data_IF_907364201659
#
_entry.id   IF_907364201659
#
_cell.length_a   1.000
_cell.length_b   1.000
_cell.length_c   1.000
_cell.angle_alpha   90.00
_cell.angle_beta   90.00
_cell.angle_gamma   90.00
#
_symmetry.space_group_name_H-M   'P 1'
#
loop_
_entity.id
_entity.type
_entity.pdbx_description
1 polymer ?
#
# COMPACT_ATOMS: atom_id res chain seq x y z
N UNK A 1 1.27 -0.42 67.22
CA UNK A 1 2.41 -0.42 65.61
C UNK A 1 1.48 -1.04 64.74
N UNK A 2 0.50 -0.62 64.20
CA UNK A 2 -0.21 -1.79 62.73
C UNK A 2 0.61 -1.30 61.51
N UNK A 3 0.85 -2.83 61.23
CA UNK A 3 1.59 -3.68 59.99
C UNK A 3 0.50 -3.02 59.13
N UNK A 4 0.07 -2.31 58.25
CA UNK A 4 -0.43 -1.71 57.45
C UNK A 4 0.18 -2.78 55.77
N UNK A 5 -0.73 -4.55 55.72
CA UNK A 5 0.24 -4.63 54.45
C UNK A 5 -0.83 -4.20 52.98
N UNK A 6 -0.11 -3.37 52.39
CA UNK A 6 0.06 -2.67 51.08
C UNK A 6 -0.27 -4.11 50.24
N UNK A 7 -1.70 -4.37 50.12
CA UNK A 7 -1.41 -5.24 48.47
C UNK A 7 -1.02 -4.34 47.42
N UNK A 8 -0.27 -5.03 46.69
CA UNK A 8 0.33 -4.56 45.60
C UNK A 8 -0.43 -4.86 44.44
N UNK A 9 -1.70 -4.82 44.49
CA UNK A 9 -2.52 -5.01 43.35
C UNK A 9 -2.51 -4.64 41.93
N UNK A 10 -0.89 -5.03 41.59
CA UNK A 10 -0.22 -4.89 40.07
C UNK A 10 -1.04 -5.92 39.40
N UNK A 11 -1.97 -5.28 38.56
CA UNK A 11 -2.94 -5.84 37.42
C UNK A 11 -2.06 -5.31 36.48
N UNK A 12 -1.30 -6.12 36.07
CA UNK A 12 0.06 -6.77 34.69
C UNK A 12 -1.26 -6.32 33.74
N UNK A 13 -0.67 -5.42 32.73
CA UNK A 13 -1.54 -5.45 31.57
C UNK A 13 -1.40 -6.84 30.92
N UNK A 14 -2.02 -7.46 30.68
CA UNK A 14 -2.47 -8.93 29.81
C UNK A 14 -3.30 -8.42 28.92
N UNK A 15 -2.82 -8.28 27.21
CA UNK A 15 -3.21 -8.74 26.07
C UNK A 15 -3.91 -10.14 25.81
N UNK A 16 -5.44 -9.71 25.76
CA UNK A 16 -6.00 -11.32 25.37
C UNK A 16 -5.61 -11.14 23.89
N UNK A 17 -5.05 -12.53 23.98
CA UNK A 17 -4.22 -13.53 22.65
C UNK A 17 -5.57 -13.57 21.47
N UNK A 18 -5.97 -13.23 20.53
CA UNK A 18 -6.48 -12.82 19.72
C UNK A 18 -5.74 -13.75 17.96
N UNK A 19 -6.13 -14.65 17.76
CA UNK A 19 -5.67 -15.40 16.35
C UNK A 19 -5.99 -14.41 15.10
N UNK A 20 -5.10 -14.06 14.46
CA UNK A 20 -5.60 -13.48 13.52
C UNK A 20 -5.92 -14.92 12.29
N UNK A 21 -7.00 -14.78 11.68
CA UNK A 21 -6.98 -15.15 10.23
C UNK A 21 -6.03 -15.30 9.07
N UNK A 22 -5.57 -16.32 8.82
CA UNK A 22 -4.56 -16.36 7.52
C UNK A 22 -5.24 -15.48 6.32
N UNK A 23 -4.44 -14.89 5.63
CA UNK A 23 -5.12 -13.90 4.28
C UNK A 23 -4.74 -14.73 3.24
N UNK A 24 -5.80 -14.57 2.83
CA UNK A 24 -5.74 -14.68 0.56
C UNK A 24 -5.50 -13.09 0.65
N UNK A 25 -4.44 -13.25 -0.51
CA UNK A 25 -3.98 -11.61 -1.22
C UNK A 25 -4.54 -11.84 -2.35
N UNK A 26 -5.16 -11.06 -2.99
CA UNK A 26 -5.45 -11.02 -4.46
C UNK A 26 -4.95 -9.17 -4.86
N UNK A 27 -3.58 -9.46 -5.34
CA UNK A 27 -3.46 -8.07 -6.39
C UNK A 27 -3.83 -7.89 -7.68
N UNK A 28 -4.25 -6.92 -7.94
CA UNK A 28 -5.06 -6.29 -9.20
C UNK A 28 -4.01 -4.96 -9.42
N UNK A 29 -3.30 -5.43 -10.69
CA UNK A 29 -2.50 -4.47 -11.53
C UNK A 29 -3.32 -4.00 -12.56
N UNK A 30 -3.24 -2.18 -12.43
CA UNK A 30 -3.45 -1.68 -13.60
C UNK A 30 -2.03 -1.35 -14.76
N UNK A 31 -2.78 -1.95 -16.01
CA UNK A 31 -2.13 -2.75 -17.18
C UNK A 31 -2.24 -1.47 -18.29
N UNK A 32 -2.68 -0.04 -17.76
CA UNK A 32 -2.52 0.81 -18.93
C UNK A 32 -1.20 1.38 -19.36
N UNK A 33 -0.75 1.70 -20.31
CA UNK A 33 0.46 2.50 -20.65
C UNK A 33 0.76 3.22 -19.88
N UNK A 34 0.55 3.74 -18.60
CA UNK A 34 1.16 4.55 -17.59
C UNK A 34 1.44 3.94 -16.56
N UNK A 35 1.31 2.74 -16.85
CA UNK A 35 2.14 1.99 -15.64
C UNK A 35 3.60 1.59 -16.52
N UNK A 36 3.97 2.29 -17.65
CA UNK A 36 5.35 2.07 -18.06
C UNK A 36 5.90 2.98 -18.30
N UNK A 37 5.66 4.26 -17.34
CA UNK A 37 6.14 5.63 -17.77
C UNK A 37 7.18 5.40 -16.76
N UNK A 38 8.50 5.96 -17.07
CA UNK A 38 9.70 6.21 -16.60
C UNK A 38 10.04 6.55 -14.89
N UNK A 39 10.64 6.07 -13.94
CA UNK A 39 10.38 6.92 -12.74
C UNK A 39 11.89 7.14 -12.74
N UNK A 40 11.32 8.46 -11.92
CA UNK A 40 12.90 9.44 -11.62
C UNK A 40 13.88 8.74 -10.58
N UNK A 41 14.21 7.17 -11.09
CA UNK A 41 15.08 6.70 -9.99
C UNK A 41 15.98 5.69 -11.30
N UNK A 42 17.41 5.97 -11.67
CA UNK A 42 17.96 5.19 -12.15
C UNK A 42 18.49 3.51 -11.98
N UNK A 43 18.05 2.37 -12.28
CA UNK A 43 18.15 1.16 -12.09
C UNK A 43 19.97 0.89 -12.03
N UNK A 44 19.87 -0.23 -11.34
CA UNK A 44 21.85 -1.13 -11.50
C UNK A 44 21.57 -0.85 -13.05
N UNK A 45 23.40 -0.39 -13.49
CA UNK A 45 23.73 0.24 -14.57
C UNK A 45 23.21 1.07 -15.49
N UNK A 46 22.40 2.29 -14.73
CA UNK A 46 22.10 3.62 -15.33
C UNK A 46 20.45 2.95 -16.27
N UNK A 47 20.14 2.03 -16.29
CA UNK A 47 18.77 1.76 -16.77
C UNK A 47 17.70 2.64 -16.59
N UNK A 48 17.12 3.23 -17.59
CA UNK A 48 15.66 3.75 -16.58
C UNK A 48 14.97 2.47 -15.94
N UNK A 49 14.14 2.72 -15.30
CA UNK A 49 13.02 1.52 -15.04
C UNK A 49 11.50 1.99 -14.80
N UNK A 50 10.88 1.55 -15.18
CA UNK A 50 9.42 1.90 -15.43
C UNK A 50 8.89 1.82 -14.20
N UNK A 51 7.10 2.22 -14.00
CA UNK A 51 6.72 1.92 -13.07
C UNK A 51 6.32 0.41 -13.13
N UNK A 52 6.12 0.09 -13.78
CA UNK A 52 5.49 -1.17 -13.78
C UNK A 52 7.06 -2.41 -13.44
N UNK A 53 7.95 -1.95 -13.76
CA UNK A 53 9.49 -2.46 -13.05
C UNK A 53 9.66 -2.95 -11.54
N UNK A 54 9.12 -1.04 -11.41
CA UNK A 54 9.13 -0.84 -9.48
C UNK A 54 7.66 -1.77 -8.82
N UNK A 55 6.47 -1.54 -9.79
CA UNK A 55 5.59 -2.52 -8.90
C UNK A 55 5.87 -4.12 -9.06
N UNK A 56 6.76 -4.77 -10.20
CA UNK A 56 7.04 -5.92 -9.86
C UNK A 56 7.88 -6.28 -8.90
N UNK A 57 8.87 -5.45 -8.60
CA UNK A 57 9.96 -5.92 -7.40
C UNK A 57 9.55 -5.16 -6.37
N UNK A 58 7.85 -4.54 -5.78
CA UNK A 58 7.36 -4.06 -4.72
C UNK A 58 6.71 -5.11 -4.42
N UNK A 59 5.78 -5.69 -5.43
CA UNK A 59 5.11 -7.36 -5.27
C UNK A 59 6.01 -8.21 -4.89
N UNK A 60 7.10 -8.71 -5.12
CA UNK A 60 8.05 -9.77 -4.58
C UNK A 60 8.65 -9.13 -3.12
N UNK A 61 8.77 -8.12 -3.10
CA UNK A 61 9.51 -7.77 -1.59
C UNK A 61 8.58 -8.04 -0.27
N UNK A 62 6.86 -7.50 -0.85
CA UNK A 62 5.85 -7.58 -0.41
C UNK A 62 5.36 -9.28 0.15
N UNK A 63 5.27 -10.09 -0.71
CA UNK A 63 5.56 -11.49 -0.69
C UNK A 63 6.43 -12.34 -0.04
N UNK A 64 7.61 -12.24 -0.15
CA UNK A 64 8.47 -11.93 0.54
C UNK A 64 8.67 -11.90 2.08
N UNK A 65 8.55 -10.96 2.43
CA UNK A 65 8.12 -10.33 4.26
C UNK A 65 6.67 -10.53 4.24
N UNK A 66 5.74 -10.95 3.76
CA UNK A 66 5.08 -11.49 4.08
C UNK A 66 4.52 -12.73 4.35
N UNK A 67 5.56 -14.06 3.49
CA UNK A 67 5.16 -15.11 3.78
C UNK A 67 6.17 -15.39 5.14
N UNK A 68 7.54 -14.55 5.32
CA UNK A 68 8.68 -14.65 6.73
C UNK A 68 7.39 -14.70 7.33
N UNK A 69 6.55 -13.47 7.59
CA UNK A 69 5.54 -13.06 8.71
C UNK A 69 4.97 -14.27 9.39
N UNK A 70 4.10 -14.63 8.72
CA UNK A 70 3.23 -16.17 8.33
C UNK A 70 3.02 -17.07 6.95
N UNK A 71 4.01 -18.34 7.19
CA UNK A 71 3.89 -18.79 5.86
C UNK A 71 2.44 -19.71 5.19
N UNK A 72 1.52 -19.07 5.81
CA UNK A 72 0.35 -20.01 5.22
C UNK A 72 -0.61 -18.81 4.62
N UNK A 73 -0.17 -17.87 4.44
CA UNK A 73 -0.52 -16.46 3.35
C UNK A 73 -0.47 -16.76 2.08
N UNK A 74 -1.89 -16.72 1.36
CA UNK A 74 -1.72 -17.27 -0.18
C UNK A 74 -1.99 -15.94 -0.77
N UNK A 75 -1.02 -16.01 -2.40
CA UNK A 75 -1.35 -14.52 -2.91
C UNK A 75 -2.25 -15.24 -4.87
N UNK A 76 -2.79 -14.54 -5.00
CA UNK A 76 -3.36 -14.97 -6.52
C UNK A 76 -3.44 -13.32 -7.00
N UNK A 77 -2.99 -13.10 -8.16
CA UNK A 77 -3.31 -12.54 -9.22
C UNK A 77 -4.29 -12.00 -10.57
N UNK A 78 -4.61 -10.51 -10.39
CA UNK A 78 -5.02 -10.20 -12.04
C UNK A 78 -4.59 -9.05 -12.42
N UNK A 79 -4.79 -8.35 -13.76
CA UNK A 79 -4.54 -7.35 -14.19
C UNK A 79 -5.81 -6.70 -14.35
N UNK A 80 -5.88 -5.36 -14.21
CA UNK A 80 -7.57 -4.14 -15.22
C UNK A 80 -6.84 -3.65 -16.29
N UNK A 81 -7.62 -3.95 -17.39
CA UNK A 81 -7.71 -2.60 -18.36
C UNK A 81 -8.96 -2.54 -18.60
N UNK A 82 -9.47 -2.48 -19.24
CA UNK A 82 -10.99 -2.51 -19.60
C UNK A 82 -11.75 -2.73 -18.25
N UNK A 83 -11.48 -4.28 -17.81
CA UNK A 83 -11.95 -5.27 -16.54
C UNK A 83 -10.96 -6.18 -16.56
N UNK A 84 -11.94 -6.65 -14.93
CA UNK A 84 -10.59 -7.71 -14.26
C UNK A 84 -10.14 -8.89 -14.92
N UNK A 85 -9.42 -9.52 -15.45
CA UNK A 85 -8.71 -10.46 -15.94
C UNK A 85 -7.28 -11.26 -15.03
N UNK A 86 -7.75 -13.07 -14.86
CA UNK A 86 -6.64 -13.39 -14.30
C UNK A 86 -5.67 -13.50 -14.71
N UNK A 87 -4.76 -13.43 -14.24
CA UNK A 87 -3.29 -13.34 -14.70
C UNK A 87 -2.61 -15.06 -13.73
N UNK A 88 -2.89 -15.13 -12.74
CA UNK A 88 -2.84 -16.60 -11.90
C UNK A 88 -4.01 -16.23 -11.07
N UNK A 89 -4.72 -17.27 -10.84
CA UNK A 89 -6.10 -17.39 -9.71
C UNK A 89 -5.67 -18.02 -8.87
N UNK A 90 -5.20 -19.46 -8.95
CA UNK A 90 -4.83 -20.39 -7.82
C UNK A 90 -4.01 -19.83 -6.88
N UNK A 91 -4.63 -19.65 -5.71
CA UNK A 91 -3.59 -18.90 -4.19
C UNK A 91 -2.69 -19.79 -3.49
N UNK A 92 -1.58 -19.62 -3.40
CA UNK A 92 -0.49 -20.31 -3.33
C UNK A 92 0.22 -19.22 -2.46
N UNK A 93 1.35 -20.03 -1.81
CA UNK A 93 2.29 -19.71 -0.26
C UNK A 93 3.16 -19.78 -1.63
N UNK A 94 3.92 -20.23 -2.64
CA UNK A 94 5.08 -20.30 -3.47
C UNK A 94 5.80 -19.14 -4.25
N UNK A 95 6.86 -19.24 -3.76
CA UNK A 95 7.58 -18.02 -3.87
C UNK A 95 8.16 -17.61 -6.34
N UNK A 96 7.86 -19.25 -6.13
CA UNK A 96 8.28 -19.10 -7.30
C UNK A 96 6.80 -19.38 -8.71
N UNK A 97 5.82 -18.97 -8.25
CA UNK A 97 4.69 -19.05 -8.42
C UNK A 97 4.16 -17.02 -8.49
N UNK A 98 4.03 -16.87 -7.70
CA UNK A 98 4.33 -15.21 -7.69
C UNK A 98 5.65 -14.48 -8.66
N UNK A 99 7.04 -14.85 -8.27
CA UNK A 99 7.38 -14.50 -9.43
C UNK A 99 7.35 -15.03 -11.02
N UNK A 100 6.84 -15.84 -10.98
CA UNK A 100 6.01 -16.39 -12.78
C UNK A 100 4.65 -15.59 -12.77
N UNK A 101 4.05 -15.12 -12.16
CA UNK A 101 2.56 -14.23 -12.25
C UNK A 101 3.31 -13.06 -12.69
N UNK A 102 4.28 -12.25 -11.66
CA UNK A 102 4.73 -10.97 -12.12
C UNK A 102 5.29 -10.77 -12.94
N UNK A 103 6.57 -11.94 -13.67
CA UNK A 103 6.82 -11.97 -14.42
C UNK A 103 6.24 -11.71 -16.19
N UNK A 104 5.09 -12.42 -15.91
CA UNK A 104 3.95 -12.07 -16.71
C UNK A 104 3.04 -10.52 -17.06
N UNK A 105 3.84 -10.19 -15.97
CA UNK A 105 2.65 -8.13 -16.22
C UNK A 105 3.77 -7.91 -16.85
N UNK A 106 2.56 -6.33 -17.97
CA UNK A 106 3.30 -5.49 -18.82
C UNK A 106 2.52 -5.05 -19.41
N UNK A 107 2.09 -3.85 -19.85
CA UNK A 107 1.22 -2.70 -20.08
C UNK A 107 0.93 -3.24 -21.55
N UNK A 108 -0.79 -3.04 -21.37
CA UNK A 108 -1.37 -3.62 -22.65
C UNK A 108 -1.99 -1.85 -23.54
N UNK A 109 -2.73 -2.17 -24.74
CA UNK A 109 -3.46 -1.18 -25.64
C UNK A 109 -3.57 0.00 -24.28
N UNK A 110 -4.24 0.96 -25.04
CA UNK A 110 -4.41 2.18 -24.06
C UNK A 110 -5.68 1.69 -23.60
N UNK A 111 -6.31 2.10 -22.67
CA UNK A 111 -8.00 1.98 -22.13
C UNK A 111 -8.18 2.80 -21.46
N UNK A 112 -9.72 3.72 -21.98
CA UNK A 112 -10.01 5.29 -21.50
C UNK A 112 -11.42 4.23 -19.95
N UNK A 113 -11.44 3.43 -20.35
CA UNK A 113 -12.43 2.59 -19.14
C UNK A 113 -11.79 1.81 -18.20
N UNK A 114 -12.38 2.09 -17.03
CA UNK A 114 -11.87 1.23 -15.88
C UNK A 114 -13.25 0.71 -14.87
N UNK A 115 -13.59 -0.67 -15.35
CA UNK A 115 -14.79 -1.21 -14.50
C UNK A 115 -14.71 -2.05 -13.48
N UNK A 116 -14.37 -0.90 -12.80
CA UNK A 116 -14.34 -2.12 -10.69
C UNK A 116 -15.25 -3.44 -10.76
N UNK A 117 -16.53 -3.36 -11.47
CA UNK A 117 -17.24 -4.00 -10.94
C UNK A 117 -16.71 -5.82 -11.11
N UNK A 118 -16.33 -6.15 -12.38
CA UNK A 118 -15.89 -7.17 -12.82
C UNK A 118 -14.63 -7.65 -11.38
N UNK A 119 -13.86 -6.89 -11.05
CA UNK A 119 -12.70 -7.26 -9.90
C UNK A 119 -13.69 -7.52 -8.70
N UNK A 120 -14.84 -6.92 -8.18
CA UNK A 120 -15.02 -6.69 -6.69
C UNK A 120 -15.66 -8.19 -6.81
N UNK A 121 -16.55 -8.66 -8.07
CA UNK A 121 -17.59 -9.84 -8.34
C UNK A 121 -16.66 -10.97 -8.37
N UNK A 122 -15.21 -10.98 -8.51
CA UNK A 122 -14.52 -11.84 -8.72
C UNK A 122 -13.72 -12.23 -6.74
N UNK A 123 -13.70 -10.66 -5.97
CA UNK A 123 -13.21 -10.81 -4.98
C UNK A 123 -13.84 -11.43 -4.19
N UNK A 124 -15.63 -10.80 -4.12
CA UNK A 124 -16.38 -11.02 -3.70
C UNK A 124 -16.79 -12.40 -3.44
N UNK A 125 -16.60 -13.42 -4.95
CA UNK A 125 -16.81 -15.00 -4.79
C UNK A 125 -15.56 -15.38 -4.28
N UNK A 126 -14.36 -14.91 -4.36
CA UNK A 126 -13.35 -15.77 -3.47
C UNK A 126 -12.97 -15.62 -2.35
N UNK A 127 -13.42 -14.62 -1.64
CA UNK A 127 -14.07 -14.06 -0.06
C UNK A 127 -14.80 -15.02 0.49
N UNK A 128 -15.67 -15.69 -0.48
CA UNK A 128 -16.80 -16.84 0.31
C UNK A 128 -16.25 -18.13 0.57
N UNK A 129 -15.31 -18.51 -0.31
CA UNK A 129 -14.23 -19.16 -0.18
C UNK A 129 -13.25 -19.41 0.94
N UNK A 130 -12.31 -18.13 0.51
CA UNK A 130 -12.00 -18.25 2.08
C UNK A 130 -12.32 -17.80 3.30
N UNK A 131 -13.21 -17.18 3.42
CA UNK A 131 -14.45 -17.64 5.18
C UNK A 131 -14.68 -18.68 5.36
N UNK A 132 -14.63 -19.64 4.31
CA UNK A 132 -14.96 -21.07 4.24
C UNK A 132 -13.68 -22.01 4.72
N UNK A 133 -12.57 -21.87 4.34
CA UNK A 133 -11.43 -22.06 5.13
C UNK A 133 -10.98 -21.43 6.41
N UNK A 134 -12.04 -20.44 6.91
CA UNK A 134 -11.01 -19.64 8.31
C UNK A 134 -10.58 -18.82 8.08
N UNK A 135 -10.26 -17.92 6.94
CA UNK A 135 -9.17 -17.04 6.16
C UNK A 135 -10.04 -16.00 6.03
N UNK A 136 -9.42 -14.68 5.94
CA UNK A 136 -9.78 -13.76 5.27
C UNK A 136 -9.22 -13.15 3.69
N UNK A 137 -10.25 -12.37 2.97
CA UNK A 137 -9.75 -12.03 1.54
C UNK A 137 -9.30 -10.13 1.67
N UNK A 138 -8.08 -10.34 1.08
CA UNK A 138 -7.63 -8.68 1.01
C UNK A 138 -7.59 -8.88 -0.53
N UNK A 139 -7.64 -7.58 -0.64
CA UNK A 139 -7.70 -6.97 -2.53
C UNK A 139 -6.55 -6.05 -2.56
N UNK A 140 -5.47 -6.04 -3.17
CA UNK A 140 -4.11 -4.84 -3.32
C UNK A 140 -4.89 -4.33 -4.72
N UNK A 141 -5.29 -3.06 -4.96
CA UNK A 141 -5.21 -2.22 -6.35
C UNK A 141 -4.34 -1.57 -6.38
N UNK A 142 -3.23 -1.85 -7.39
CA UNK A 142 -2.06 -1.29 -7.80
C UNK A 142 -2.73 -0.37 -8.94
N UNK A 143 -3.44 1.05 -8.88
CA UNK A 143 -4.48 1.80 -10.09
C UNK A 143 -3.12 2.84 -10.79
N UNK A 144 -2.43 3.23 -11.72
CA UNK A 144 -1.91 4.03 -12.55
C UNK A 144 -2.37 4.72 -13.83
N UNK A 145 -3.59 4.94 -13.68
CA UNK A 145 -4.52 5.91 -15.05
C UNK A 145 -4.60 7.46 -14.16
N UNK A 146 -4.00 8.38 -14.57
CA UNK A 146 -4.27 10.18 -14.33
C UNK A 146 -5.18 10.49 -14.72
N UNK A 147 -6.48 9.73 -15.66
CA UNK A 147 -6.82 10.29 -16.62
C UNK A 147 -8.49 9.45 -16.88
N UNK A 148 -8.32 8.78 -16.37
CA UNK A 148 -9.82 7.51 -15.81
C UNK A 148 -10.00 7.22 -15.05
N UNK A 149 -11.32 8.05 -14.92
CA UNK A 149 -12.05 7.56 -13.35
C UNK A 149 -12.58 6.33 -13.52
N UNK A 150 -11.93 5.39 -12.32
CA UNK A 150 -12.83 4.01 -12.29
C UNK A 150 -13.91 4.17 -11.86
N UNK A 151 -15.10 2.93 -12.24
CA UNK A 151 -16.57 2.87 -12.44
C UNK A 151 -16.62 1.84 -11.57
N UNK A 152 -17.42 1.54 -10.59
CA UNK A 152 -17.96 0.35 -10.22
C UNK A 152 -19.87 0.27 -10.18
N UNK A 153 -20.28 -0.73 -10.05
CA UNK A 153 -21.62 -1.03 -9.76
C UNK A 153 -21.59 -1.94 -8.55
N UNK A 154 -21.24 -2.03 -7.41
CA UNK A 154 -21.84 -2.51 -5.75
C UNK A 154 -22.93 -1.99 -4.63
N UNK A 155 -23.34 -3.81 -4.98
CA UNK A 155 -24.29 -3.42 -3.59
C UNK A 155 -23.74 -2.90 -2.01
N UNK A 156 -24.37 -1.81 -1.44
CA UNK A 156 -23.94 -0.82 -0.70
C UNK A 156 -23.81 -1.43 0.77
N UNK A 157 -24.37 -2.70 0.76
CA UNK A 157 -24.69 -3.08 1.93
C UNK A 157 -23.57 -4.62 2.13
N UNK A 158 -22.33 -4.81 0.56
CA UNK A 158 -21.70 -6.54 0.90
C UNK A 158 -20.49 -5.51 1.31
N UNK A 159 -19.73 -5.93 2.52
CA UNK A 159 -18.44 -5.72 2.50
C UNK A 159 -17.79 -7.23 3.60
N UNK A 160 -17.54 -7.53 2.08
CA UNK A 160 -17.31 -9.30 1.86
C UNK A 160 -15.54 -9.26 2.05
N UNK A 161 -14.43 -8.56 1.62
CA UNK A 161 -13.65 -8.56 1.59
C UNK A 161 -12.37 -7.26 2.05
N UNK A 162 -11.15 -7.05 2.32
CA UNK A 162 -10.75 -5.91 2.35
C UNK A 162 -10.03 -5.26 1.30
N UNK A 163 -10.14 -4.11 0.90
CA UNK A 163 -9.49 -3.17 -0.07
C UNK A 163 -8.36 -2.07 0.37
N UNK A 164 -7.62 -2.46 -0.45
CA UNK A 164 -6.29 -1.33 0.03
C UNK A 164 -6.05 -1.15 -1.68
N UNK A 165 -5.64 0.15 -1.75
CA UNK A 165 -5.09 1.24 -3.03
C UNK A 165 -3.76 1.98 -2.78
N UNK A 166 -3.15 1.59 -3.78
CA UNK A 166 -2.23 2.34 -4.25
C UNK A 166 -2.23 2.97 -5.20
N UNK A 167 -1.98 4.31 -5.71
CA UNK A 167 -2.78 5.14 -6.52
C UNK A 167 -1.15 5.61 -6.87
N UNK A 168 -0.76 5.37 -8.40
CA UNK A 168 0.21 5.83 -8.98
C UNK A 168 0.02 6.95 -9.85
N UNK A 169 0.48 7.73 -10.04
CA UNK A 169 0.19 9.04 -10.76
C UNK A 169 0.43 10.07 -11.65
N UNK A 170 0.21 10.81 -12.33
CA UNK A 170 1.50 11.83 -12.90
C UNK A 170 0.56 13.26 -11.77
N UNK A 171 1.61 14.28 -12.33
CA UNK A 171 0.85 15.68 -11.81
C UNK A 171 -0.19 15.76 -12.71
N UNK A 172 -1.51 17.07 -11.43
CA UNK A 172 -2.41 17.45 -12.28
C UNK A 172 -1.73 18.70 -13.80
N UNK A 173 -2.45 18.37 -15.15
CA UNK A 173 -2.55 18.55 -16.03
C UNK A 173 -3.27 18.73 -17.00
N UNK A 174 -3.60 19.68 -18.06
CA UNK A 174 -5.17 19.52 -18.97
C UNK A 174 -5.45 18.75 -19.18
N UNK A 175 -4.58 16.97 -19.25
CA UNK A 175 -5.19 16.12 -19.97
C UNK A 175 -5.58 14.98 -18.66
N UNK A 176 -5.04 15.57 -17.61
CA UNK A 176 -5.53 14.11 -16.19
C UNK A 176 -6.64 15.12 -15.54
N UNK A 177 -7.04 14.20 -14.24
CA UNK A 177 -8.05 14.23 -13.19
C UNK A 177 -7.26 13.48 -12.22
N UNK A 178 -6.26 13.41 -11.54
CA UNK A 178 -5.84 12.57 -10.85
C UNK A 178 -6.54 12.42 -9.35
N UNK A 179 -7.25 14.12 -8.77
CA UNK A 179 -8.13 14.09 -8.03
C UNK A 179 -9.51 13.29 -7.98
N UNK A 180 -10.12 13.32 -9.31
CA UNK A 180 -11.65 12.80 -9.26
C UNK A 180 -11.07 11.29 -9.57
N UNK A 181 -10.21 10.81 -9.87
CA UNK A 181 -9.89 9.33 -9.99
C UNK A 181 -9.46 9.23 -8.52
N UNK A 182 -8.20 10.10 -7.73
CA UNK A 182 -8.22 9.33 -5.81
C UNK A 182 -9.40 9.30 -5.73
N UNK A 183 -10.95 10.26 -5.43
CA UNK A 183 -11.63 10.34 -5.27
C UNK A 183 -12.40 9.27 -5.17
N UNK A 184 -12.96 8.69 -6.17
CA UNK A 184 -13.56 7.81 -7.05
C UNK A 184 -12.75 6.10 -6.78
N UNK A 185 -11.61 6.17 -6.00
CA UNK A 185 -10.72 4.77 -5.11
C UNK A 185 -10.95 5.03 -3.86
N UNK A 186 -10.97 6.47 -3.17
CA UNK A 186 -11.66 6.32 -1.89
C UNK A 186 -13.35 5.70 -1.73
N UNK A 187 -14.23 6.95 -2.39
CA UNK A 187 -15.56 5.92 -2.61
C UNK A 187 -15.95 4.53 -2.59
N UNK A 188 -14.78 3.96 -3.55
CA UNK A 188 -14.93 2.55 -3.69
C UNK A 188 -13.98 1.63 -2.62
N UNK A 189 -12.80 2.21 -2.12
CA UNK A 189 -12.70 1.43 -0.72
C UNK A 189 -13.89 1.81 0.47
N UNK A 190 -13.89 2.97 0.64
CA UNK A 190 -15.58 3.28 1.48
C UNK A 190 -16.73 2.35 1.62
N UNK A 191 -17.04 1.93 0.32
CA UNK A 191 -18.03 1.00 -0.33
C UNK A 191 -17.93 -0.60 0.28
N UNK A 192 -16.11 -0.94 -0.33
CA UNK A 192 -16.06 -2.27 0.07
C UNK A 192 -15.55 -2.82 0.72
N UNK A 193 -15.44 -2.13 1.82
CA UNK A 193 -13.77 -2.99 2.54
C UNK A 193 -14.84 -3.14 3.75
N UNK A 194 -14.73 -4.78 4.45
CA UNK A 194 -14.78 -5.02 5.58
C UNK A 194 -14.15 -4.37 7.13
N UNK A 195 -12.59 -4.58 7.03
CA UNK A 195 -12.16 -3.92 7.75
C UNK A 195 -11.28 -2.41 7.34
N UNK A 196 -10.73 -1.90 8.24
CA UNK A 196 -9.92 -0.42 7.22
C UNK A 196 -9.36 -0.66 6.55
N UNK A 197 -9.66 -0.32 5.33
CA UNK A 197 -8.97 0.16 3.89
C UNK A 197 -7.72 1.26 3.84
N UNK A 198 -7.12 0.49 3.48
CA UNK A 198 -5.69 1.43 3.34
C UNK A 198 -5.56 2.45 1.82
N UNK A 199 -5.43 3.63 1.46
CA UNK A 199 -4.89 4.27 0.48
C UNK A 199 -3.74 4.98 0.31
N UNK A 200 -2.78 4.78 -0.57
CA UNK A 200 -1.94 5.31 -0.53
C UNK A 200 -1.68 6.43 -2.25
N UNK A 201 -0.70 7.50 -2.31
CA UNK A 201 -0.87 7.83 -3.52
C UNK A 201 0.64 8.41 -3.89
N UNK A 202 0.82 8.25 -4.90
CA UNK A 202 2.55 8.81 -5.24
C UNK A 202 2.54 9.79 -7.08
N UNK A 203 2.52 10.71 -6.61
CA UNK A 203 1.86 11.68 -7.99
C UNK A 203 3.39 12.10 -8.78
N UNK A 204 5.01 11.31 -8.35
CA UNK A 204 5.72 11.45 -8.80
C UNK A 204 6.56 10.76 -9.67
N UNK A 205 6.17 9.10 -9.36
CA UNK A 205 6.90 8.05 -9.86
C UNK A 205 8.09 7.91 -9.31
N UNK A 206 8.13 8.29 -7.76
CA UNK A 206 9.41 7.69 -7.03
C UNK A 206 9.40 6.82 -6.37
N UNK A 207 10.34 5.31 -7.23
CA UNK A 207 10.42 3.62 -6.11
C UNK A 207 10.25 4.07 -4.62
N UNK A 208 11.18 4.24 -4.09
CA UNK A 208 11.01 4.23 -3.03
C UNK A 208 10.29 4.25 -1.92
N UNK A 209 9.13 5.59 -2.72
CA UNK A 209 7.35 5.93 -2.04
C UNK A 209 6.92 4.50 -2.38
N UNK A 210 6.83 4.14 -3.57
CA UNK A 210 5.99 2.84 -3.82
C UNK A 210 6.37 1.88 -2.35
N UNK A 211 7.67 1.23 -2.78
CA UNK A 211 8.00 0.42 -1.62
C UNK A 211 7.98 0.57 -0.58
N UNK A 212 7.60 2.15 0.34
CA UNK A 212 7.55 2.57 1.53
C UNK A 212 5.70 2.36 1.53
N UNK A 213 5.01 2.31 0.75
CA UNK A 213 2.92 2.16 0.77
C UNK A 213 3.17 0.53 1.00
N UNK A 214 4.07 -0.01 0.29
CA UNK A 214 3.72 -1.66 0.31
C UNK A 214 4.07 -2.13 1.58
N UNK A 215 5.37 -1.67 2.14
CA UNK A 215 5.85 -2.35 3.80
C UNK A 215 4.64 -1.69 4.74
N UNK A 216 3.94 -0.65 4.61
CA UNK A 216 3.16 -0.17 5.25
C UNK A 216 1.68 -1.31 5.31
N UNK A 217 1.77 -1.28 4.01
CA UNK A 217 0.36 -2.82 3.79
C UNK A 217 0.71 -4.03 4.01
N UNK A 218 2.23 -4.38 4.63
CA UNK A 218 2.36 -5.63 5.41
C UNK A 218 1.63 -5.97 6.34
N UNK A 219 0.86 -4.61 7.10
CA UNK A 219 0.12 -4.70 8.63
C UNK A 219 -1.15 -5.78 8.05
N UNK A 220 -1.38 -6.70 9.32
CA UNK A 220 -2.80 -7.74 8.76
C UNK A 220 -3.88 -6.66 9.20
N UNK A 221 -5.00 -6.94 8.48
CA UNK A 221 -6.38 -5.99 8.33
C UNK A 221 -6.78 -5.98 9.65
N UNK A 222 -6.93 -7.16 10.19
CA UNK A 222 -7.32 -7.01 11.52
C UNK A 222 -6.67 -6.58 13.03
N UNK A 223 -5.54 -6.18 12.33
CA UNK A 223 -4.40 -5.68 13.35
C UNK A 223 -4.06 -4.47 13.62
N UNK A 224 -4.25 -3.61 12.02
CA UNK A 224 -3.75 -2.66 12.03
C UNK A 224 -4.72 -1.67 12.42
N UNK A 225 -4.54 -0.12 12.81
CA UNK A 225 -4.63 0.82 12.85
C UNK A 225 -5.60 1.59 12.09
N UNK A 226 -6.27 3.06 12.00
CA UNK A 226 -6.78 3.39 11.02
C UNK A 226 -5.67 4.15 10.42
N UNK A 227 -5.60 4.45 9.20
CA UNK A 227 -4.61 5.52 8.22
C UNK A 227 -4.57 6.82 9.20
N UNK A 228 -5.49 7.13 8.92
CA UNK A 228 -5.18 8.76 9.86
C UNK A 228 -4.73 8.17 11.22
N UNK A 229 -4.48 7.86 12.00
CA UNK A 229 -3.93 7.36 13.40
C UNK A 229 -2.51 6.92 12.88
N UNK A 230 -1.76 6.44 11.67
CA UNK A 230 -0.63 6.15 11.81
C UNK A 230 0.24 7.12 11.94
N UNK A 231 0.85 7.55 12.44
CA UNK A 231 2.18 8.23 13.30
C UNK A 231 3.60 7.42 12.76
N UNK A 232 3.94 7.58 11.30
CA UNK A 232 5.26 7.40 11.19
C UNK A 232 6.49 8.07 11.77
N UNK A 233 7.20 7.90 12.48
CA UNK A 233 8.35 8.32 12.79
C UNK A 233 8.75 9.20 11.77
N UNK A 234 9.22 10.75 11.75
CA UNK A 234 9.88 11.35 10.58
C UNK A 234 11.47 10.87 10.58
N UNK A 235 11.28 10.77 9.46
CA UNK A 235 13.36 9.98 9.21
C UNK A 235 14.12 10.86 10.47
N UNK A 236 14.90 10.15 10.66
CA UNK A 236 15.89 11.16 11.48
C UNK A 236 17.12 11.40 10.38
N UNK A 237 16.50 12.75 9.74
CA UNK A 237 17.73 12.90 9.08
C UNK A 237 18.29 14.01 10.18
N UNK A 238 19.62 13.43 10.01
CA UNK A 238 20.97 14.54 10.94
C UNK A 238 20.55 16.03 11.06
N UNK A 239 20.25 16.30 12.76
CA UNK A 239 20.56 17.26 12.83
C UNK A 239 21.92 17.93 12.63
N UNK A 240 21.47 19.21 11.59
CA UNK A 240 22.33 20.22 11.09
C UNK A 240 22.66 20.28 12.70
N UNK A 241 24.54 20.68 12.30
CA UNK A 241 24.84 20.98 13.89
C UNK A 241 24.55 22.79 13.73
N UNK A 242 24.13 23.35 14.72
CA UNK A 242 23.38 24.69 14.91
C UNK A 242 24.82 25.69 14.12
N UNK A 243 23.93 25.90 13.00
CA UNK A 243 25.33 26.86 12.61
C UNK A 243 26.02 28.13 13.65
N UNK A 244 27.39 28.31 13.92
CA UNK A 244 27.92 28.63 14.62
C UNK A 244 27.16 30.44 14.88
N UNK A 245 26.83 30.52 16.23
CA UNK A 245 26.55 32.06 16.74
C UNK A 245 27.77 32.81 16.09
N UNK A 246 27.60 32.95 15.71
CA UNK A 246 28.63 34.82 15.42
C UNK A 246 28.49 35.83 16.43
N UNK A 247 29.73 36.00 17.22
CA UNK A 247 29.26 36.68 18.63
C UNK A 247 29.20 37.73 17.58
N UNK A 248 28.74 39.15 18.37
CA UNK A 248 28.89 40.46 17.80
C UNK A 248 30.35 41.21 17.94
N UNK A 249 30.74 42.45 17.44
CA UNK A 249 31.86 42.53 17.26
C UNK A 249 31.45 43.61 18.55
N UNK A 250 32.34 43.28 19.57
CA UNK A 250 32.47 44.56 20.63
C UNK A 250 34.29 45.19 19.96
N UNK A 251 33.46 46.78 19.79
CA UNK A 251 34.91 47.37 19.75
C UNK A 251 35.37 48.07 21.22
N UNK A 252 36.27 47.73 21.26
CA UNK A 252 37.38 48.21 22.12
C UNK A 252 37.81 49.29 22.31
N UNK A 253 37.85 50.46 23.42
CA UNK A 253 38.42 51.88 23.05
C UNK A 253 39.53 51.98 23.17
N UNK A 254 40.51 52.44 22.17
CA UNK A 254 41.64 53.06 22.50
C UNK A 254 41.90 53.90 23.47
N UNK A 255 42.61 54.22 24.28
CA UNK A 255 43.26 55.16 25.22
C UNK A 255 44.35 54.14 26.20
N UNK A 256 45.91 54.72 25.85
CA UNK A 256 46.20 55.85 25.30
C UNK A 256 48.07 55.37 25.30
N UNK A 257 48.99 56.15 24.17
CA UNK A 257 49.79 57.26 24.86
C UNK A 257 50.17 58.09 23.61
#
# INVERSE_FOLDING_TARGET
>A
MEAIEVERGGSGYSLKPSRLNNEDILFCIDVNPESSVEIKTTGSNGRPITRMDSIKQAILLFVHAKLSMNPDHRFAFTTIAKSAIWLKKEFSSDIASAEAAVRGLGATSPCNHADLTSLFRLAAHESRKSTAQNRILRLILIYCRSSTRPQHQWPANQKLFTFDVIYLHEKPGPDNCPQEVYDALVDALDHVSQYEGYIFESGQGVARVLYRCMCLLLSHPQQRISLDDLDIPKPLTKKLPPADSTPPNEVVPVTSQ
#
